data_IF_914306298672
#
_entry.id   IF_914306298672
#
_cell.length_a   1.000
_cell.length_b   1.000
_cell.length_c   1.000
_cell.angle_alpha   90.00
_cell.angle_beta   90.00
_cell.angle_gamma   90.00
#
_symmetry.space_group_name_H-M   'P 1'
#
loop_
_entity.id
_entity.type
_entity.pdbx_description
1 polymer ?
#
# COMPACT_ATOMS: atom_id res chain seq x y z
N UNK A 1 2.73 0.96 -13.61
CA UNK A 1 2.13 1.08 -12.51
C UNK A 1 2.16 -0.69 -12.01
N UNK A 2 3.04 -0.60 -10.74
CA UNK A 2 3.89 -2.12 -10.27
C UNK A 2 3.24 -2.02 -8.85
N UNK A 3 3.58 -3.20 -8.28
CA UNK A 3 3.24 -3.18 -6.82
C UNK A 3 4.65 -4.96 -6.89
N UNK A 4 5.26 -4.39 -5.88
CA UNK A 4 5.95 -5.64 -5.70
C UNK A 4 5.21 -6.73 -4.18
N UNK A 5 5.36 -7.86 -4.47
CA UNK A 5 4.94 -9.03 -3.67
C UNK A 5 5.48 -8.59 -1.82
N UNK A 6 6.58 -7.61 -2.09
CA UNK A 6 7.19 -7.14 -0.30
C UNK A 6 6.20 -6.48 0.10
N UNK A 7 5.93 -4.98 -0.87
CA UNK A 7 4.85 -4.03 -0.63
C UNK A 7 3.39 -5.00 -0.10
N UNK A 8 2.73 -5.61 -0.78
CA UNK A 8 1.74 -6.01 -0.96
C UNK A 8 1.51 -6.96 0.13
N UNK A 9 2.70 -7.85 0.49
CA UNK A 9 2.65 -8.36 1.63
C UNK A 9 2.78 -7.76 3.53
N UNK A 10 3.73 -6.74 2.96
CA UNK A 10 3.15 -5.44 3.92
C UNK A 10 2.39 -4.70 4.12
N UNK A 11 1.29 -4.94 3.25
CA UNK A 11 -0.19 -4.51 3.62
C UNK A 11 -0.83 -4.94 3.86
N UNK A 12 -0.94 -6.31 3.85
CA UNK A 12 -1.35 -7.42 4.31
C UNK A 12 -1.25 -7.73 5.71
N UNK A 13 -0.09 -7.40 6.19
CA UNK A 13 0.43 -7.52 7.47
C UNK A 13 -0.74 -6.58 8.31
N UNK A 14 -0.27 -5.42 7.99
CA UNK A 14 -0.85 -4.13 8.65
C UNK A 14 -2.60 -4.32 8.80
N UNK A 15 -3.12 -4.95 7.35
CA UNK A 15 -4.55 -5.21 7.48
C UNK A 15 -5.10 -6.18 8.36
N UNK A 16 -4.25 -7.03 8.75
CA UNK A 16 -4.64 -8.06 10.07
C UNK A 16 -3.89 -7.77 11.34
N UNK A 17 -3.41 -6.79 11.52
CA UNK A 17 -3.49 -6.17 12.63
C UNK A 17 -4.41 -4.60 12.91
N UNK A 18 -5.34 -4.36 11.75
CA UNK A 18 -6.09 -3.45 12.50
C UNK A 18 -7.35 -4.10 12.76
N UNK A 19 -7.91 -2.56 13.42
CA UNK A 19 -9.14 -2.68 14.33
C UNK A 19 -10.09 -3.27 13.13
N UNK A 20 -11.11 -3.92 13.59
CA UNK A 20 -12.30 -4.44 12.87
C UNK A 20 -13.51 -3.87 12.61
N UNK A 21 -13.70 -2.16 12.66
CA UNK A 21 -14.50 -1.50 11.82
C UNK A 21 -13.73 -0.42 10.76
N UNK A 22 -12.84 -0.84 9.96
CA UNK A 22 -11.83 -0.63 9.05
C UNK A 22 -12.73 -1.35 7.87
N UNK A 23 -13.30 -0.23 7.11
CA UNK A 23 -13.35 -1.39 5.54
C UNK A 23 -13.95 -0.02 4.83
N UNK A 24 -13.10 -0.69 3.51
CA UNK A 24 -13.16 0.08 2.40
C UNK A 24 -12.11 -0.28 1.23
N UNK A 25 -12.42 0.61 0.05
CA UNK A 25 -11.66 -0.05 -1.35
C UNK A 25 -10.51 0.96 -1.66
N UNK A 26 -9.55 0.19 -1.06
CA UNK A 26 -7.64 0.53 -1.31
C UNK A 26 -7.40 0.48 -2.55
N UNK A 27 -6.49 1.55 -3.08
CA UNK A 27 -5.60 0.86 -4.37
C UNK A 27 -4.38 0.87 -3.48
N UNK A 28 -3.17 -0.34 -4.09
CA UNK A 28 -2.00 -0.60 -3.81
C UNK A 28 -1.28 -0.42 -5.16
N UNK A 29 -0.02 0.59 -4.57
CA UNK A 29 1.14 0.76 -5.42
C UNK A 29 2.52 0.67 -4.75
N UNK A 30 3.32 -0.04 -5.30
CA UNK A 30 4.83 0.55 -4.94
C UNK A 30 4.91 1.82 -4.71
N UNK A 31 6.11 2.24 -4.39
CA UNK A 31 6.71 3.79 -4.89
C UNK A 31 7.43 4.26 -5.82
N UNK A 32 6.31 4.09 -6.84
CA UNK A 32 6.58 4.23 -8.31
C UNK A 32 6.70 5.66 -8.21
N UNK A 33 7.72 6.35 -9.15
CA UNK A 33 7.69 8.04 -9.42
C UNK A 33 6.04 7.85 -10.37
N UNK A 34 5.92 7.53 -10.94
CA UNK A 34 4.58 7.56 -12.29
C UNK A 34 3.57 6.81 -11.32
N UNK A 35 2.50 7.27 -10.65
CA UNK A 35 1.47 6.68 -9.53
C UNK A 35 0.15 7.51 -10.60
N UNK A 36 -1.03 6.62 -10.55
CA UNK A 36 -2.31 7.37 -11.14
C UNK A 36 -3.47 7.08 -9.96
N UNK A 37 -3.02 6.56 -8.76
CA UNK A 37 -3.89 6.46 -8.11
C UNK A 37 -3.16 6.95 -6.41
N UNK A 38 -4.39 7.75 -5.47
CA UNK A 38 -3.48 7.92 -4.36
C UNK A 38 -3.30 6.64 -3.28
N UNK A 39 -2.42 6.88 -2.46
CA UNK A 39 -2.50 5.96 -1.28
C UNK A 39 -3.11 6.55 0.19
N UNK A 40 -3.09 7.58 0.16
CA UNK A 40 -3.90 8.36 0.90
C UNK A 40 -4.34 7.77 2.34
N UNK A 41 -5.48 7.34 1.51
CA UNK A 41 -6.51 6.12 2.42
C UNK A 41 -5.81 5.08 3.06
N UNK A 42 -5.04 4.45 2.73
CA UNK A 42 -4.26 2.78 2.90
C UNK A 42 -3.06 4.08 3.84
N UNK A 43 -2.44 4.70 3.97
CA UNK A 43 -1.64 5.85 4.65
C UNK A 43 -2.15 5.73 6.03
N UNK A 44 -3.26 6.73 5.76
CA UNK A 44 -4.35 7.42 7.07
C UNK A 44 -4.91 6.10 8.02
N UNK A 45 -5.24 5.10 7.34
CA UNK A 45 -6.11 3.75 7.62
C UNK A 45 -5.40 2.48 8.06
N UNK A 46 -4.09 2.79 7.51
CA UNK A 46 -2.80 1.65 7.82
C UNK A 46 -1.92 1.63 7.95
N UNK A 47 -1.55 2.82 8.63
CA UNK A 47 0.22 3.38 8.13
C UNK A 47 0.75 2.57 7.07
N UNK A 48 0.08 2.38 5.84
CA UNK A 48 0.93 2.14 4.77
C UNK A 48 1.86 2.54 4.07
N UNK A 49 3.29 2.35 4.28
CA UNK A 49 4.26 2.99 3.14
C UNK A 49 5.22 2.52 2.40
N UNK A 50 5.09 2.14 0.91
CA UNK A 50 5.19 1.12 0.04
C UNK A 50 7.16 1.59 0.06
N UNK A 51 7.85 0.30 0.02
CA UNK A 51 9.22 0.24 0.28
C UNK A 51 10.41 -0.06 -0.87
N UNK A 52 9.68 -1.02 -1.96
CA UNK A 52 9.84 -0.69 -3.50
C UNK A 52 9.48 0.03 -4.12
N UNK A 53 10.00 0.42 -5.50
CA UNK A 53 9.90 1.49 -6.59
C UNK A 53 10.14 0.61 -8.17
N UNK A 54 9.21 0.71 -9.04
CA UNK A 54 9.59 -0.11 -10.38
C UNK A 54 11.17 0.67 -10.76
N UNK A 55 11.62 1.78 -10.16
CA UNK A 55 13.07 2.28 -10.93
C UNK A 55 14.05 2.12 -10.52
N UNK A 56 13.90 1.57 -9.14
CA UNK A 56 15.10 0.86 -8.43
C UNK A 56 15.28 -0.46 -8.43
N UNK A 57 14.78 -1.32 -9.74
CA UNK A 57 15.06 -3.09 -9.87
C UNK A 57 15.84 -2.85 -11.09
#
# INVERSE_FOLDING_TARGET
VWLSHRDLCLFIDKVLQAPDNISGIYFLTSNNHRRWVDLDDAKRDFDFVPQDGAEKL
#
